data_IF_534782565471
#
_entry.id   IF_534782565471
#
_cell.length_a   1.000
_cell.length_b   1.000
_cell.length_c   1.000
_cell.angle_alpha   90.00
_cell.angle_beta   90.00
_cell.angle_gamma   90.00
#
_symmetry.space_group_name_H-M   'P 1'
#
loop_
_entity.id
_entity.type
_entity.pdbx_description
1 polymer ?
#
# COMPACT_ATOMS: atom_id res chain seq x y z
N UNK A 1 -11.12 5.39 12.12
CA UNK A 1 -10.61 5.96 11.25
C UNK A 1 -9.59 5.00 10.50
N UNK A 2 -10.11 4.77 9.16
CA UNK A 2 -9.20 3.42 8.33
C UNK A 2 -7.79 3.63 7.56
N UNK A 3 -7.18 3.56 7.60
CA UNK A 3 -5.39 3.58 7.16
C UNK A 3 -5.41 2.49 6.08
N UNK A 4 -5.55 2.42 5.14
CA UNK A 4 -4.68 1.21 4.19
C UNK A 4 -3.23 1.61 4.01
N UNK A 5 -2.77 0.13 4.66
CA UNK A 5 -1.15 0.33 4.15
C UNK A 5 -1.01 -0.70 2.91
N UNK A 6 -0.68 -0.58 1.81
CA UNK A 6 -0.20 -1.21 0.98
C UNK A 6 1.04 -1.47 0.57
N UNK A 7 0.95 -3.07 0.79
CA UNK A 7 2.25 -3.56 0.34
C UNK A 7 2.19 -3.74 -1.50
N UNK A 8 3.22 -2.66 -2.18
CA UNK A 8 3.25 -2.95 -3.78
C UNK A 8 3.65 -4.34 -4.46
N UNK A 9 3.99 -5.13 -3.93
CA UNK A 9 4.65 -6.24 -4.38
C UNK A 9 4.06 -7.38 -3.84
N UNK A 10 3.98 -8.52 -4.26
CA UNK A 10 2.81 -9.95 -4.03
C UNK A 10 2.77 -10.71 -2.89
N UNK A 11 3.80 -10.24 -1.98
CA UNK A 11 4.71 -11.12 -1.58
C UNK A 11 3.49 -10.75 0.48
N UNK A 12 2.66 -11.73 0.39
CA UNK A 12 1.58 -12.02 1.85
C UNK A 12 2.21 -11.87 2.80
N UNK A 13 3.07 -12.39 3.27
CA UNK A 13 4.02 -12.87 4.52
C UNK A 13 4.57 -11.86 4.85
N UNK A 14 4.67 -10.49 3.36
CA UNK A 14 5.08 -9.11 4.00
C UNK A 14 4.52 -8.09 4.15
N UNK A 15 3.21 -8.25 3.61
CA UNK A 15 1.94 -7.65 3.76
C UNK A 15 1.59 -8.41 5.34
N UNK A 16 1.48 -9.36 5.89
CA UNK A 16 1.08 -9.77 7.21
C UNK A 16 2.17 -8.80 8.61
N UNK A 17 3.84 -8.87 8.01
CA UNK A 17 4.77 -8.42 8.57
C UNK A 17 4.19 -6.50 8.57
N UNK A 18 4.40 -5.99 7.33
CA UNK A 18 3.90 -4.27 7.50
C UNK A 18 2.49 -3.99 8.46
N UNK A 19 1.43 -5.17 8.37
CA UNK A 19 -0.06 -4.80 8.97
C UNK A 19 0.15 -4.96 10.68
N UNK A 20 0.97 -5.71 10.98
CA UNK A 20 1.66 -6.34 12.70
C UNK A 20 2.23 -4.54 13.14
N UNK A 21 3.19 -4.36 12.48
CA UNK A 21 4.09 -2.77 12.26
C UNK A 21 3.23 -1.41 12.38
N UNK A 22 2.35 -1.82 11.57
CA UNK A 22 1.45 -0.59 11.64
C UNK A 22 0.07 -0.79 12.72
N UNK A 23 -0.16 -1.95 13.14
CA UNK A 23 -1.08 -1.95 14.17
C UNK A 23 -0.46 -1.66 15.46
N UNK A 24 0.54 -2.30 16.00
CA UNK A 24 1.98 -2.10 16.74
C UNK A 24 1.85 -0.20 16.96
N UNK A 25 1.98 0.58 16.08
CA UNK A 25 1.89 1.89 15.92
C UNK A 25 0.90 2.44 16.04
N UNK A 26 -0.22 2.20 15.52
CA UNK A 26 -1.64 2.57 15.34
C UNK A 26 -2.12 3.43 16.67
N UNK A 27 -2.80 4.38 17.11
CA UNK A 27 -3.42 5.00 17.96
C UNK A 27 -5.00 4.77 17.79
N UNK A 28 -5.82 4.65 19.26
CA UNK A 28 -6.82 3.96 19.52
C UNK A 28 -7.96 4.16 18.59
N UNK A 29 -8.88 3.33 18.16
CA UNK A 29 -9.58 4.15 17.19
C UNK A 29 -8.89 3.72 15.81
N UNK A 30 -8.12 3.64 15.28
CA UNK A 30 -7.44 3.57 14.00
C UNK A 30 -7.59 2.05 13.73
N UNK A 31 -8.06 1.97 12.31
CA UNK A 31 -8.03 0.14 12.38
C UNK A 31 -7.05 0.59 10.39
N UNK A 32 -6.18 -0.63 11.10
CA UNK A 32 -5.11 -0.83 9.72
C UNK A 32 -5.76 -1.80 8.89
N UNK A 33 -5.53 -1.66 7.51
CA UNK A 33 -5.96 -2.28 6.70
C UNK A 33 -4.91 -3.05 5.56
N UNK A 34 -4.22 -4.07 5.74
CA UNK A 34 -3.04 -4.13 5.19
C UNK A 34 -3.16 -4.99 4.29
N UNK A 35 -3.12 -4.55 2.58
CA UNK A 35 -3.32 -5.60 1.15
C UNK A 35 -2.05 -5.72 0.64
N UNK A 36 -2.33 -6.29 -0.18
CA UNK A 36 -1.00 -6.47 -1.31
C UNK A 36 -1.87 -6.98 -2.69
N UNK A 37 -1.34 -6.84 -3.82
CA UNK A 37 -1.83 -7.13 -5.18
C UNK A 37 -1.87 -8.70 -5.34
N UNK A 38 -2.81 -9.16 -6.21
CA UNK A 38 -2.88 -10.40 -6.59
C UNK A 38 -1.57 -11.02 -7.34
N UNK A 39 -0.99 -9.51 -8.38
CA UNK A 39 -0.53 -9.78 -9.67
C UNK A 39 0.83 -8.56 -9.58
N UNK A 40 1.91 -8.50 -10.33
CA UNK A 40 3.21 -8.16 -9.84
C UNK A 40 3.98 -8.28 -9.64
N UNK A 41 5.17 -7.81 -8.86
CA UNK A 41 6.70 -8.70 -9.00
C UNK A 41 6.68 -9.37 -7.07
N UNK A 42 7.16 -10.24 -7.19
CA UNK A 42 6.99 -10.10 -5.30
C UNK A 42 8.09 -9.47 -4.30
N UNK A 43 9.06 -8.62 -4.93
CA UNK A 43 9.34 -7.71 -4.45
C UNK A 43 10.43 -6.38 -5.98
N UNK A 44 9.85 -5.85 -4.50
CA UNK A 44 10.68 -4.31 -5.63
C UNK A 44 11.95 -4.27 -5.70
N UNK A 45 12.80 -4.35 -6.78
CA UNK A 45 14.34 -4.30 -6.30
C UNK A 45 14.87 -3.48 -7.65
N UNK A 46 14.05 -2.39 -7.76
CA UNK A 46 14.43 -1.09 -8.97
C UNK A 46 13.12 -0.71 -10.31
N UNK A 47 13.45 0.42 -10.64
CA UNK A 47 12.60 0.96 -11.99
C UNK A 47 11.93 -0.27 -12.34
N UNK A 48 12.32 -1.27 -12.70
CA UNK A 48 11.89 -2.47 -13.91
C UNK A 48 10.71 -2.84 -13.06
N UNK A 49 10.92 -3.44 -11.61
CA UNK A 49 9.75 -3.66 -10.73
C UNK A 49 8.62 -2.45 -10.39
N UNK A 50 9.28 -1.72 -10.20
CA UNK A 50 8.40 -0.19 -9.71
C UNK A 50 7.07 -0.32 -10.78
N UNK A 51 7.37 -0.14 -12.14
CA UNK A 51 6.63 -0.03 -13.33
C UNK A 51 5.44 -0.97 -13.40
N UNK A 52 5.95 -2.84 -12.81
CA UNK A 52 5.12 -3.92 -12.82
C UNK A 52 3.94 -3.35 -11.30
N UNK A 53 4.49 -3.16 -10.48
CA UNK A 53 4.10 -3.06 -9.18
C UNK A 53 2.55 -1.78 -8.89
N UNK A 54 2.85 -0.84 -10.01
CA UNK A 54 1.94 -0.14 -9.99
C UNK A 54 0.65 -0.02 -10.08
N UNK A 55 0.38 -1.09 -10.95
CA UNK A 55 -0.97 -1.19 -11.28
C UNK A 55 -1.52 -1.89 -10.63
N UNK A 56 -1.62 -3.05 -9.93
CA UNK A 56 -1.47 -4.08 -9.15
C UNK A 56 -1.90 -3.16 -7.30
N UNK A 57 -0.92 -2.71 -7.21
CA UNK A 57 -1.40 -1.47 -5.80
C UNK A 57 -2.24 -0.30 -6.27
N UNK A 58 -1.94 0.05 -7.35
CA UNK A 58 -3.87 1.15 -7.41
C UNK A 58 -5.02 0.76 -7.45
N UNK A 59 -4.85 -1.14 -7.98
CA UNK A 59 -5.89 -1.81 -7.99
C UNK A 59 -6.25 -1.85 -6.90
N UNK A 60 -5.54 -2.42 -5.68
CA UNK A 60 -5.85 -2.25 -4.53
C UNK A 60 -6.72 -1.25 -3.69
N UNK A 61 -5.93 0.01 -3.85
CA UNK A 61 -5.93 1.17 -3.25
C UNK A 61 -8.15 1.64 -3.65
N UNK A 62 -8.39 1.01 -5.35
CA UNK A 62 -9.23 1.67 -5.68
C UNK A 62 -10.45 0.67 -4.96
N UNK A 63 -10.21 -0.56 -4.06
CA UNK A 63 -10.66 -1.32 -3.62
C UNK A 63 -11.44 -0.98 -2.60
N UNK A 64 -10.80 -0.12 -2.14
CA UNK A 64 -10.87 0.60 -0.60
C UNK A 64 -11.34 2.27 -0.40
N UNK A 65 -12.10 2.20 -1.54
CA UNK A 65 -12.27 3.89 -1.27
C UNK A 65 -13.29 4.64 -0.11
N UNK A 66 -13.43 4.28 0.94
CA UNK A 66 -13.78 4.51 2.15
C UNK A 66 -12.97 4.58 3.12
N UNK A 67 -11.21 4.20 2.63
CA UNK A 67 -10.03 4.32 3.75
C UNK A 67 -9.72 5.90 3.61
N UNK A 68 -9.67 6.33 4.79
CA UNK A 68 -9.46 7.67 5.08
C UNK A 68 -7.69 7.91 4.81
N UNK A 69 -6.83 7.23 4.94
CA UNK A 69 -5.48 7.60 3.81
C UNK A 69 -5.08 6.43 3.54
N UNK A 70 -3.78 6.54 3.25
CA UNK A 70 -3.27 5.19 2.06
C UNK A 70 -1.79 5.88 2.63
N UNK A 71 -0.86 4.73 2.87
CA UNK A 71 0.32 4.20 2.93
C UNK A 71 1.06 3.69 2.38
N UNK A 72 1.84 3.47 1.22
CA UNK A 72 2.59 2.96 0.33
C UNK A 72 3.78 2.46 1.23
N UNK A 73 3.88 0.88 1.75
CA UNK A 73 4.58 0.21 2.54
C UNK A 73 5.95 -0.40 1.84
N UNK A 74 6.60 1.01 0.73
CA UNK A 74 7.73 0.21 0.55
C UNK A 74 8.60 1.48 0.06
N UNK A 75 10.06 0.94 0.71
CA UNK A 75 11.32 2.01 0.66
C UNK A 75 11.60 2.36 -1.02
N UNK A 76 11.48 3.63 -0.92
CA UNK A 76 11.63 4.04 -2.81
C UNK A 76 9.64 4.90 -3.03
N UNK A 77 8.83 4.30 -2.02
CA UNK A 77 7.40 5.25 -2.29
C UNK A 77 6.99 5.02 -3.40
N UNK A 78 7.07 4.01 -3.99
CA UNK A 78 6.83 3.02 -5.31
C UNK A 78 5.32 3.82 -5.57
N UNK A 79 5.27 4.50 -6.60
CA UNK A 79 4.15 4.80 -7.40
C UNK A 79 3.67 5.58 -6.65
N UNK A 80 3.83 6.78 -5.52
CA UNK A 80 3.44 7.48 -4.64
C UNK A 80 2.79 8.50 -5.40
N UNK A 81 3.56 9.34 -6.73
CA UNK A 81 2.68 10.60 -7.50
C UNK A 81 1.07 9.72 -8.48
N UNK A 82 1.70 8.93 -8.48
CA UNK A 82 0.70 8.08 -9.60
C UNK A 82 -0.60 7.91 -8.39
N UNK A 83 -0.43 6.93 -7.26
CA UNK A 83 -1.20 7.43 -6.23
C UNK A 83 -2.13 8.37 -6.10
N UNK A 84 -1.02 9.48 -5.57
CA UNK A 84 -2.26 10.49 -5.31
C UNK A 84 -3.13 11.29 -6.65
N UNK A 85 -2.42 10.99 -7.93
CA UNK A 85 -3.60 11.71 -9.17
C UNK A 85 -5.00 11.08 -9.59
N UNK A 86 -4.81 9.40 -8.29
CA UNK A 86 -5.59 8.44 -8.72
C UNK A 86 -6.67 8.55 -7.30
N UNK A 87 -6.10 8.42 -6.32
CA UNK A 87 -6.91 8.66 -4.96
C UNK A 87 -7.59 10.50 -4.57
N UNK A 88 -8.43 10.59 -3.97
CA UNK A 88 -8.74 11.88 -3.43
C UNK A 88 -8.49 11.72 -1.80
N UNK A 89 -8.01 10.90 -1.26
CA UNK A 89 -7.79 10.62 -0.05
C UNK A 89 -5.74 10.90 -0.04
N UNK A 90 -5.58 11.67 0.95
CA UNK A 90 -4.35 11.50 1.62
C UNK A 90 -3.15 10.37 1.56
N UNK A 91 -1.48 10.39 0.76
CA UNK A 91 -1.13 9.43 0.50
C UNK A 91 0.24 9.59 0.94
N UNK A 92 0.99 8.76 1.76
CA UNK A 92 2.11 8.56 1.88
C UNK A 92 2.96 7.71 1.73
N UNK A 93 4.51 7.90 1.62
CA UNK A 93 5.14 6.69 1.72
C UNK A 93 5.66 6.29 2.66
#
# INVERSE_FOLDING_TARGET
MDILVVNPNTTASMTEKIGEAARGAASAGTRIIAVNPKDGPPSVEGYFDEVFAIPGMIGEIQRHPAASACVIACFDDTGLDAVRCVGEMPVVG
#
